data_IF_378913671921
#
_entry.id   IF_378913671921
#
_cell.length_a   1.000
_cell.length_b   1.000
_cell.length_c   1.000
_cell.angle_alpha   90.00
_cell.angle_beta   90.00
_cell.angle_gamma   90.00
#
_symmetry.space_group_name_H-M   'P 1'
#
loop_
_entity.id
_entity.type
_entity.pdbx_description
1 polymer ?
#
# COMPACT_ATOMS: atom_id res chain seq x y z
N UNK A 1 7.33 2.13 38.01
CA UNK A 1 7.52 3.46 37.34
C UNK A 1 6.62 4.24 37.02
N UNK A 2 5.64 5.02 36.58
CA UNK A 2 4.78 5.79 36.32
C UNK A 2 5.12 6.06 35.06
N UNK A 3 4.80 4.93 33.86
CA UNK A 3 4.75 5.52 32.82
C UNK A 3 3.31 6.30 32.47
N UNK A 4 3.19 7.79 32.79
CA UNK A 4 2.22 8.45 32.28
C UNK A 4 1.53 8.20 31.24
N UNK A 5 0.51 8.04 30.57
CA UNK A 5 -0.18 8.40 28.85
C UNK A 5 -0.24 9.95 29.24
N UNK A 6 0.24 10.95 27.91
CA UNK A 6 0.19 10.30 26.74
C UNK A 6 -0.74 11.96 26.04
N UNK A 7 0.18 12.27 25.10
CA UNK A 7 -0.69 13.64 24.71
C UNK A 7 -2.02 12.80 23.98
N UNK A 8 -3.28 13.72 24.33
CA UNK A 8 -4.94 13.53 23.37
C UNK A 8 -4.45 14.06 22.15
N UNK A 9 -4.60 13.52 20.99
CA UNK A 9 -4.85 13.75 19.54
C UNK A 9 -6.37 13.62 19.05
N UNK A 10 -6.43 14.17 17.86
CA UNK A 10 -7.53 13.84 17.02
C UNK A 10 -7.15 13.53 15.74
N UNK A 11 -7.48 12.34 15.26
CA UNK A 11 -7.24 11.94 14.11
C UNK A 11 -8.48 11.92 13.06
N UNK A 12 -8.38 12.49 12.36
CA UNK A 12 -10.58 11.67 11.23
C UNK A 12 -11.47 12.87 12.76
N UNK A 13 -12.30 11.85 13.10
CA UNK A 13 -13.27 12.21 14.00
C UNK A 13 -13.34 11.56 15.29
N UNK A 14 -11.92 10.69 15.61
CA UNK A 14 -11.38 9.64 16.43
C UNK A 14 -10.57 10.42 17.48
N UNK A 15 -10.65 10.54 18.87
CA UNK A 15 -9.74 10.87 19.61
C UNK A 15 -9.00 9.77 20.41
N UNK A 16 -7.63 10.05 20.84
CA UNK A 16 -6.81 8.97 20.96
C UNK A 16 -5.70 9.45 22.09
N UNK A 17 -5.58 8.81 22.91
CA UNK A 17 -3.80 8.70 23.84
C UNK A 17 -3.06 8.16 22.90
N UNK A 18 -1.77 8.92 22.95
CA UNK A 18 -0.59 8.50 22.26
C UNK A 18 0.75 9.11 23.04
N UNK A 19 1.76 7.92 23.49
CA UNK A 19 2.64 8.40 23.51
C UNK A 19 3.85 9.44 22.55
N UNK A 20 4.22 10.38 23.86
CA UNK A 20 5.32 11.17 23.08
C UNK A 20 6.90 10.35 22.05
N UNK A 21 7.33 10.56 21.36
CA UNK A 21 8.99 10.50 20.70
C UNK A 21 9.45 11.19 21.79
N UNK A 22 10.48 10.90 22.64
CA UNK A 22 11.81 12.06 23.46
C UNK A 22 12.13 12.37 21.80
N UNK A 23 12.64 13.47 21.52
CA UNK A 23 13.21 14.02 20.50
C UNK A 23 14.53 13.47 20.54
N UNK A 24 15.09 12.73 20.29
CA UNK A 24 16.64 12.58 20.18
C UNK A 24 17.23 13.47 19.09
N UNK A 25 18.28 14.83 19.73
CA UNK A 25 18.92 15.63 19.28
C UNK A 25 19.82 14.73 18.18
N UNK A 26 20.31 14.27 17.34
CA UNK A 26 20.94 12.96 16.23
C UNK A 26 21.45 12.16 16.67
N UNK A 27 21.13 11.06 15.61
CA UNK A 27 21.70 9.55 15.82
C UNK A 27 20.38 8.71 15.54
N UNK A 28 20.57 7.11 14.68
CA UNK A 28 19.19 6.52 15.41
C UNK A 28 18.92 6.32 16.75
N UNK A 29 17.85 6.84 17.08
CA UNK A 29 17.05 6.72 18.17
C UNK A 29 17.14 5.12 18.86
N UNK A 30 17.67 5.29 19.86
CA UNK A 30 17.27 3.82 20.86
C UNK A 30 16.25 3.04 20.63
N UNK A 31 15.74 2.15 19.90
CA UNK A 31 14.09 1.62 19.89
C UNK A 31 13.29 2.06 21.18
N UNK A 32 12.69 2.76 20.91
CA UNK A 32 11.51 3.57 22.10
C UNK A 32 10.80 2.30 22.37
N UNK A 33 10.63 1.67 23.88
CA UNK A 33 10.27 0.93 24.34
C UNK A 33 8.44 1.17 24.05
N UNK A 34 8.30 2.41 23.89
CA UNK A 34 6.60 2.69 23.83
C UNK A 34 5.97 2.83 22.55
N UNK A 35 4.64 2.77 22.76
CA UNK A 35 4.25 2.44 21.53
C UNK A 35 3.99 3.33 20.62
N UNK A 36 4.61 3.37 19.51
CA UNK A 36 4.39 3.67 18.52
C UNK A 36 3.48 4.75 17.89
N UNK A 37 3.29 5.63 17.58
CA UNK A 37 2.26 7.04 16.62
C UNK A 37 3.56 7.18 16.23
N UNK A 38 2.70 7.50 14.24
CA UNK A 38 3.43 8.51 13.82
C UNK A 38 2.16 9.36 13.00
N UNK A 39 2.08 10.72 13.07
CA UNK A 39 1.09 11.61 12.59
C UNK A 39 1.38 11.42 10.87
N UNK A 40 2.81 11.37 10.60
CA UNK A 40 2.71 11.49 9.14
C UNK A 40 1.97 9.92 7.95
N UNK A 41 1.78 9.12 9.39
CA UNK A 41 0.96 7.68 8.45
C UNK A 41 -0.69 8.24 8.46
N UNK A 42 -1.84 9.53 8.60
CA UNK A 42 -2.78 9.51 8.45
C UNK A 42 -3.33 9.46 7.33
N UNK A 43 -2.52 9.98 6.32
CA UNK A 43 -3.29 9.76 4.92
C UNK A 43 -3.71 7.89 4.77
N UNK A 44 -2.56 7.11 5.07
CA UNK A 44 -2.29 5.48 4.83
C UNK A 44 -3.81 5.18 5.90
N UNK A 45 -3.76 5.64 7.17
CA UNK A 45 -5.26 5.14 7.41
C UNK A 45 -6.32 5.68 7.32
N UNK A 46 -6.03 7.01 6.33
CA UNK A 46 -7.80 7.43 5.90
C UNK A 46 -7.75 6.53 5.12
N UNK A 47 -7.13 6.73 3.90
CA UNK A 47 -7.35 4.99 2.85
C UNK A 47 -7.84 3.74 3.49
N UNK A 48 -7.65 3.31 4.40
CA UNK A 48 -7.78 2.19 5.44
C UNK A 48 -9.45 2.27 5.49
N UNK A 49 -9.94 3.27 6.25
CA UNK A 49 -11.41 3.97 6.37
C UNK A 49 -12.13 3.70 5.21
N UNK A 50 -11.41 4.10 4.11
CA UNK A 50 -12.75 4.13 3.11
C UNK A 50 -12.38 2.97 2.45
N UNK A 51 -11.34 1.81 2.55
CA UNK A 51 -11.58 0.94 1.95
C UNK A 51 -12.37 -0.32 2.37
N UNK A 52 -12.52 -0.11 3.43
CA UNK A 52 -13.20 -1.14 4.95
C UNK A 52 -14.63 -0.82 4.89
N UNK A 53 -15.01 0.32 4.88
CA UNK A 53 -16.27 1.42 4.27
C UNK A 53 -16.73 0.72 2.87
N UNK A 54 -16.08 0.45 2.15
CA UNK A 54 -16.37 0.40 0.62
C UNK A 54 -16.66 -1.48 0.99
N UNK A 55 -15.73 -1.84 1.38
CA UNK A 55 -15.90 -3.46 1.67
C UNK A 55 -16.97 -3.78 2.58
N UNK A 56 -17.78 -2.74 3.66
CA UNK A 56 -19.08 -2.91 4.32
C UNK A 56 -19.91 -2.86 3.28
N UNK A 57 -19.98 -1.89 2.46
CA UNK A 57 -20.85 -0.90 1.60
C UNK A 57 -21.24 -2.09 0.63
N UNK A 58 -20.54 -3.24 0.26
CA UNK A 58 -20.38 -4.11 -0.57
C UNK A 58 -20.44 -5.61 -0.22
N UNK A 59 -20.97 -5.99 1.01
CA UNK A 59 -20.66 -7.07 1.91
C UNK A 59 -22.11 -7.42 2.28
N UNK A 60 -23.00 -7.94 2.30
CA UNK A 60 -24.20 -8.79 3.01
C UNK A 60 -23.94 -9.24 4.43
N UNK A 61 -22.87 -9.23 4.69
CA UNK A 61 -22.54 -10.54 5.57
C UNK A 61 -21.85 -9.53 6.96
N UNK A 62 -21.89 -10.49 8.21
CA UNK A 62 -21.12 -9.46 9.25
C UNK A 62 -19.54 -9.81 8.78
N UNK A 63 -18.63 -8.46 9.24
CA UNK A 63 -16.89 -8.73 8.59
C UNK A 63 -16.53 -8.43 9.80
N UNK A 64 -15.31 -9.47 10.10
CA UNK A 64 -14.40 -9.23 10.86
C UNK A 64 -12.93 -8.65 10.26
N UNK A 65 -12.92 -7.59 10.54
CA UNK A 65 -11.62 -6.55 10.46
C UNK A 65 -10.65 -6.66 11.40
N UNK A 66 -9.27 -7.09 11.24
CA UNK A 66 -8.10 -6.57 11.88
C UNK A 66 -7.21 -5.93 11.78
N UNK A 67 -6.39 -5.38 12.67
CA UNK A 67 -6.05 -4.69 12.93
C UNK A 67 -4.44 -5.41 13.58
N UNK A 68 -3.45 -6.15 12.70
CA UNK A 68 -2.45 -7.14 12.66
C UNK A 68 -1.20 -6.49 13.77
N UNK A 69 -1.04 -5.25 13.35
CA UNK A 69 0.36 -4.60 14.36
C UNK A 69 0.21 -3.23 14.47
N UNK A 70 -0.92 -3.20 15.78
CA UNK A 70 -1.76 -2.08 16.30
C UNK A 70 -0.69 -1.03 16.55
N UNK A 71 0.53 -0.89 17.24
CA UNK A 71 1.44 0.02 18.24
C UNK A 71 0.31 0.33 19.11
N UNK A 72 0.19 1.78 18.49
CA UNK A 72 -0.49 2.45 19.31
C UNK A 72 -2.39 2.18 19.75
N UNK A 73 -2.39 1.22 18.57
CA UNK A 73 -4.09 0.85 18.10
C UNK A 73 -5.01 1.94 17.63
N UNK A 74 -4.51 3.05 17.17
CA UNK A 74 -5.04 4.49 16.19
C UNK A 74 -5.39 3.77 14.85
N UNK A 75 -4.83 2.73 14.01
CA UNK A 75 -5.65 2.25 13.02
C UNK A 75 -7.27 1.26 13.15
N UNK A 76 -6.80 0.54 14.61
CA UNK A 76 -7.84 -0.22 14.45
C UNK A 76 -9.15 0.47 15.33
N UNK A 77 -8.60 1.33 16.41
CA UNK A 77 -9.66 2.11 16.93
C UNK A 77 -10.62 3.17 16.57
N UNK A 78 -9.96 3.56 14.90
CA UNK A 78 -10.54 5.05 14.43
C UNK A 78 -11.46 3.72 12.98
N UNK A 79 -11.03 2.45 12.57
CA UNK A 79 -11.69 1.60 12.28
C UNK A 79 -13.33 1.60 13.17
N UNK A 80 -12.74 0.91 14.43
CA UNK A 80 -14.10 0.67 15.17
C UNK A 80 -15.24 1.87 15.04
N UNK A 81 -14.69 3.23 15.29
CA UNK A 81 -15.56 4.15 15.70
C UNK A 81 -15.88 5.27 14.51
N UNK A 82 -15.10 5.34 13.22
CA UNK A 82 -15.31 6.08 11.84
C UNK A 82 -16.18 4.86 10.82
N UNK A 83 -15.99 3.82 10.78
CA UNK A 83 -16.75 3.16 10.13
C UNK A 83 -18.40 2.67 10.25
N UNK A 84 -19.65 2.50 9.82
CA UNK A 84 -20.87 2.18 9.71
C UNK A 84 -21.00 0.73 9.18
N UNK A 85 -21.72 0.19 9.25
CA UNK A 85 -22.61 -1.32 9.11
C UNK A 85 -22.16 -2.35 10.27
N UNK A 86 -22.62 -4.05 9.55
CA UNK A 86 -22.36 -4.72 10.84
C UNK A 86 -20.92 -5.61 10.25
N UNK A 87 -20.07 -5.15 11.51
CA UNK A 87 -18.80 -5.69 11.95
C UNK A 87 -18.20 -5.67 13.27
N UNK A 88 -17.40 -6.25 13.24
CA UNK A 88 -16.08 -6.16 14.39
C UNK A 88 -14.82 -6.09 14.46
N UNK A 89 -14.19 -5.21 14.81
CA UNK A 89 -12.65 -5.11 14.68
C UNK A 89 -11.98 -6.14 15.89
N UNK A 90 -10.56 -6.73 15.03
CA UNK A 90 -9.65 -7.61 16.29
C UNK A 90 -8.58 -6.39 16.50
N UNK A 91 -7.73 -6.15 17.36
CA UNK A 91 -6.91 -5.03 17.51
C UNK A 91 -5.82 -6.28 17.78
N UNK A 92 -4.77 -6.54 17.45
CA UNK A 92 -3.41 -7.04 17.89
C UNK A 92 -2.15 -6.51 18.14
N UNK A 93 -1.30 -6.72 19.31
CA UNK A 93 0.05 -6.60 19.13
C UNK A 93 0.48 -6.91 20.28
N UNK A 94 2.00 -7.52 20.55
CA UNK A 94 2.25 -8.35 21.22
C UNK A 94 2.84 -7.69 22.21
N UNK A 95 2.62 -6.87 22.55
CA UNK A 95 3.56 -5.40 23.31
C UNK A 95 2.70 -5.28 24.95
N UNK A 96 2.81 -5.40 25.74
CA UNK A 96 1.85 -4.79 26.65
C UNK A 96 1.38 -3.54 27.22
N UNK A 97 2.78 -2.53 26.85
CA UNK A 97 2.21 -0.78 26.72
C UNK A 97 1.43 -0.80 25.63
N UNK A 98 1.73 -1.47 24.65
CA UNK A 98 0.56 -0.89 23.21
C UNK A 98 -0.95 -1.76 23.44
N UNK A 99 -1.03 -2.88 24.19
CA UNK A 99 -2.56 -3.47 24.44
C UNK A 99 -2.85 -2.39 25.70
N UNK A 100 -2.37 -1.89 26.48
CA UNK A 100 -2.89 -1.21 27.81
C UNK A 100 -3.21 0.02 26.91
N UNK A 101 -2.61 0.76 26.25
CA UNK A 101 -2.77 1.97 25.77
C UNK A 101 -4.25 1.89 24.83
N UNK A 102 -4.48 0.93 23.31
CA UNK A 102 -5.27 0.26 23.35
C UNK A 102 -6.83 0.31 23.83
N UNK A 103 -6.79 -0.56 25.26
CA UNK A 103 -7.37 -0.95 26.25
C UNK A 103 -8.25 0.60 26.88
N UNK A 104 -6.98 1.80 27.10
CA UNK A 104 -7.70 3.26 27.25
C UNK A 104 -8.12 3.70 26.34
N UNK A 105 -7.85 4.11 24.92
CA UNK A 105 -8.49 4.13 23.87
C UNK A 105 -9.82 3.95 23.41
N UNK A 106 -9.57 2.28 23.52
CA UNK A 106 -11.33 1.70 23.83
C UNK A 106 -12.37 2.43 24.11
N UNK A 107 -12.04 2.63 26.03
CA UNK A 107 -12.82 3.26 27.16
C UNK A 107 -13.01 4.35 26.59
N UNK A 108 -12.11 5.33 26.23
CA UNK A 108 -12.22 6.23 25.46
C UNK A 108 -13.33 6.98 24.83
N UNK A 109 -13.33 6.30 23.65
CA UNK A 109 -14.11 6.01 22.73
C UNK A 109 -15.54 5.50 23.17
N UNK A 110 -15.91 4.55 24.12
CA UNK A 110 -16.60 3.86 24.41
C UNK A 110 -17.43 3.09 23.74
N UNK A 111 -16.25 2.29 22.46
CA UNK A 111 -16.17 1.28 21.40
C UNK A 111 -16.57 -0.26 22.08
N UNK A 112 -17.46 -0.69 21.04
CA UNK A 112 -18.51 -2.09 22.08
C UNK A 112 -18.01 -3.04 20.86
N UNK A 113 -18.08 -3.07 19.33
CA UNK A 113 -17.60 -3.94 18.15
C UNK A 113 -16.20 -4.26 17.83
N UNK A 114 -15.37 -4.42 19.47
CA UNK A 114 -13.56 -4.15 18.96
C UNK A 114 -13.19 -4.78 20.53
N UNK A 115 -12.64 -5.61 19.76
CA UNK A 115 -11.99 -6.65 20.99
C UNK A 115 -10.09 -6.52 20.81
N UNK A 116 -9.54 -7.11 22.13
CA UNK A 116 -7.95 -6.41 21.60
C UNK A 116 -7.63 -8.08 22.01
N UNK A 117 -6.30 -8.26 21.23
CA UNK A 117 -5.53 -9.63 21.48
C UNK A 117 -3.39 -9.63 21.92
N UNK A 118 -3.24 -9.49 22.60
CA UNK A 118 -1.75 -9.93 23.04
C UNK A 118 -0.70 -11.49 22.39
N UNK A 119 -0.92 -11.06 21.25
CA UNK A 119 -0.29 -12.80 20.36
C UNK A 119 0.66 -12.25 19.28
N UNK A 120 1.76 -13.26 19.23
CA UNK A 120 2.20 -12.99 17.96
C UNK A 120 1.22 -13.29 16.36
N UNK A 121 1.81 -12.61 16.03
CA UNK A 121 0.33 -12.58 14.27
C UNK A 121 0.58 -13.43 13.37
N UNK A 122 1.43 -13.98 13.14
CA UNK A 122 1.24 -15.45 12.78
C UNK A 122 0.37 -16.73 13.47
N UNK A 123 0.67 -16.55 14.57
CA UNK A 123 -0.19 -17.02 15.44
C UNK A 123 -1.86 -16.61 15.57
N UNK A 124 -2.03 -15.62 15.76
CA UNK A 124 -3.86 -15.32 15.40
C UNK A 124 -4.04 -15.36 14.03
N UNK A 125 -3.57 -15.16 12.69
CA UNK A 125 -3.49 -15.51 11.98
C UNK A 125 -4.05 -16.98 11.54
N UNK A 126 -3.03 -17.76 12.19
CA UNK A 126 -3.61 -19.63 12.12
C UNK A 126 -4.47 -20.20 12.98
N UNK A 127 -5.23 -19.35 14.24
CA UNK A 127 -5.94 -19.55 14.71
C UNK A 127 -7.75 -19.12 14.67
N UNK A 128 -7.59 -18.03 13.44
CA UNK A 128 -8.73 -17.35 13.17
C UNK A 128 -8.69 -16.72 11.87
N UNK A 129 -9.54 -16.55 11.10
CA UNK A 129 -10.26 -15.83 10.27
C UNK A 129 -10.83 -14.74 10.05
N UNK A 130 -10.27 -13.97 8.72
CA UNK A 130 -10.73 -12.77 8.80
C UNK A 130 -11.56 -11.76 7.59
N UNK A 131 -12.10 -11.39 7.69
CA UNK A 131 -12.79 -10.84 5.74
C UNK A 131 -11.71 -9.13 5.81
N UNK A 132 -11.16 -8.88 6.43
CA UNK A 132 -10.00 -7.66 6.00
C UNK A 132 -8.91 -8.14 7.07
N UNK A 133 -7.94 -7.72 6.73
CA UNK A 133 -6.38 -7.66 7.47
C UNK A 133 -5.86 -6.92 7.49
N UNK A 134 -4.77 -6.12 8.11
CA UNK A 134 -4.01 -4.55 8.09
C UNK A 134 -2.98 -5.87 8.71
N UNK A 135 -1.86 -5.47 7.67
CA UNK A 135 -0.15 -5.60 8.20
C UNK A 135 0.57 -4.41 7.86
N UNK A 136 0.63 -3.89 9.05
CA UNK A 136 1.51 -2.88 8.71
C UNK A 136 3.25 -2.50 9.88
N UNK A 137 4.20 -3.52 9.43
CA UNK A 137 4.66 -3.51 10.48
C UNK A 137 6.02 -2.56 10.09
N UNK A 138 6.93 -2.47 10.96
CA UNK A 138 8.36 -1.52 11.02
C UNK A 138 9.30 -3.18 9.46
N UNK A 139 9.48 -2.05 8.40
CA UNK A 139 10.02 -2.82 7.36
C UNK A 139 8.97 -3.32 6.57
N UNK A 140 9.51 -5.41 6.70
CA UNK A 140 8.72 -5.64 5.36
C UNK A 140 7.60 -6.97 5.72
N UNK A 141 6.57 -6.93 5.24
CA UNK A 141 5.52 -7.32 5.81
C UNK A 141 5.25 -8.94 5.10
N UNK A 142 6.68 -9.15 4.47
CA UNK A 142 6.66 -10.83 3.96
C UNK A 142 6.38 -12.35 5.33
N UNK A 143 6.82 -11.75 5.86
CA UNK A 143 6.85 -12.45 7.26
C UNK A 143 5.62 -12.98 7.49
N UNK A 144 4.41 -12.11 6.82
CA UNK A 144 2.80 -11.94 7.46
C UNK A 144 2.24 -13.01 6.73
N UNK A 145 2.70 -12.55 5.05
CA UNK A 145 1.82 -13.07 3.73
C UNK A 145 1.28 -14.66 4.00
N UNK A 146 2.03 -15.57 4.34
CA UNK A 146 1.78 -16.94 4.19
C UNK A 146 0.51 -17.67 5.36
N UNK A 147 0.68 -16.88 6.50
CA UNK A 147 -0.26 -16.74 7.43
C UNK A 147 -1.46 -16.08 7.52
N UNK A 148 -1.69 -14.95 6.70
CA UNK A 148 -2.71 -13.70 5.91
C UNK A 148 -3.32 -14.19 4.77
N UNK A 149 -2.72 -15.14 3.67
CA UNK A 149 -3.27 -15.82 2.79
C UNK A 149 -3.89 -17.35 3.02
N UNK A 150 -3.43 -17.90 4.38
CA UNK A 150 -4.83 -18.81 4.94
C UNK A 150 -5.72 -18.40 5.70
N UNK A 151 -5.55 -17.24 6.78
CA UNK A 151 -6.67 -16.65 7.59
C UNK A 151 -7.48 -15.57 6.61
N UNK A 152 -7.58 -15.42 5.31
CA UNK A 152 -8.27 -14.60 4.81
C UNK A 152 -9.70 -15.32 4.52
N UNK A 153 -11.01 -15.00 4.22
CA UNK A 153 -12.17 -15.51 3.93
C UNK A 153 -12.05 -15.64 2.44
N UNK A 154 -12.94 -15.98 1.57
CA UNK A 154 -13.07 -15.78 0.26
C UNK A 154 -13.63 -14.39 -0.32
N UNK A 155 -13.01 -13.57 -1.12
CA UNK A 155 -13.20 -12.85 -1.28
C UNK A 155 -12.92 -11.47 -0.07
N UNK A 156 -11.94 -11.75 0.45
CA UNK A 156 -11.37 -10.70 2.12
C UNK A 156 -10.56 -10.13 1.23
N UNK A 157 -10.34 -8.83 2.21
CA UNK A 157 -9.27 -8.07 1.50
C UNK A 157 -7.55 -8.23 2.44
N UNK A 158 -6.30 -8.34 1.95
CA UNK A 158 -5.39 -7.75 2.49
C UNK A 158 -5.02 -6.27 2.33
N UNK A 159 -4.49 -5.43 3.56
CA UNK A 159 -3.53 -4.91 2.78
C UNK A 159 -2.28 -4.66 3.84
N UNK A 160 -1.21 -4.02 3.04
CA UNK A 160 -0.22 -4.44 3.60
C UNK A 160 0.69 -3.35 3.62
N UNK A 161 1.76 -2.45 4.31
CA UNK A 161 2.57 -1.50 4.85
C UNK A 161 4.02 -2.42 3.87
N UNK A 162 4.84 -1.79 3.54
CA UNK A 162 6.36 -1.74 3.58
C UNK A 162 7.37 -0.89 3.31
N UNK A 163 7.78 -0.77 4.31
CA UNK A 163 8.80 0.32 4.84
C UNK A 163 10.22 0.12 4.78
N UNK A 164 10.39 -1.06 4.31
CA UNK A 164 12.02 -1.46 3.78
C UNK A 164 12.06 -1.41 2.03
N UNK A 165 11.90 0.23 1.56
CA UNK A 165 12.20 0.30 0.38
C UNK A 165 13.23 0.92 0.01
N UNK A 166 14.37 0.59 0.55
CA UNK A 166 16.07 0.56 0.35
C UNK A 166 15.91 -0.88 -0.30
N UNK A 167 15.33 -1.89 0.32
CA UNK A 167 15.38 -3.19 -0.29
C UNK A 167 14.33 -3.40 -1.76
N UNK A 168 13.34 -2.92 -1.91
CA UNK A 168 12.50 -3.04 -2.95
C UNK A 168 12.89 -1.71 -3.85
N UNK A 169 13.59 -0.80 -3.61
CA UNK A 169 13.89 0.09 -5.03
C UNK A 169 15.24 -0.57 -5.27
N UNK A 170 15.82 -1.71 -5.03
CA UNK A 170 17.19 -1.80 -5.59
C UNK A 170 18.55 -0.85 -4.87
N UNK A 171 18.53 -0.47 -3.77
CA UNK A 171 19.69 0.19 -3.20
C UNK A 171 20.34 -1.27 -2.45
N UNK A 172 19.68 -1.67 -1.73
CA UNK A 172 20.67 -3.49 -1.23
C UNK A 172 19.50 -5.07 -1.98
N UNK A 173 19.74 -5.03 -3.58
CA UNK A 173 19.51 -6.09 -4.53
C UNK A 173 19.71 -7.77 -3.41
N UNK A 174 20.38 -7.81 -2.46
CA UNK A 174 20.72 -9.30 -2.10
C UNK A 174 19.27 -9.64 -0.67
N UNK A 175 19.20 -8.39 -0.55
CA UNK A 175 17.90 -7.90 0.78
C UNK A 175 17.20 -8.16 0.34
N UNK A 176 16.48 -7.62 -1.03
CA UNK A 176 15.32 -7.52 -1.94
C UNK A 176 14.59 -8.90 -1.99
N UNK A 177 16.11 -9.99 -2.95
CA UNK A 177 16.09 -11.31 -3.50
C UNK A 177 16.41 -12.20 -1.87
N UNK A 178 17.08 -12.30 -0.92
CA UNK A 178 16.39 -12.82 0.46
C UNK A 178 14.91 -12.74 0.82
N UNK A 179 14.03 -11.72 0.76
CA UNK A 179 12.87 -11.66 1.46
C UNK A 179 12.13 -11.97 0.49
N UNK A 180 12.22 -10.87 -0.52
CA UNK A 180 10.93 -11.64 -1.89
C UNK A 180 11.49 -12.37 -2.89
N UNK A 181 12.44 -13.03 -3.04
CA UNK A 181 13.01 -13.60 -4.52
C UNK A 181 12.18 -13.28 -5.25
N UNK A 182 13.08 -12.11 -5.73
CA UNK A 182 12.87 -11.43 -6.66
C UNK A 182 14.14 -10.30 -6.98
N UNK A 183 14.60 -9.73 -8.11
CA UNK A 183 15.97 -9.38 -8.50
C UNK A 183 15.29 -7.90 -9.05
N UNK A 184 15.42 -6.77 -8.02
CA UNK A 184 14.89 -5.62 -8.00
C UNK A 184 15.28 -4.60 -9.16
N UNK A 185 15.30 -3.25 -9.61
CA UNK A 185 16.00 -2.50 -10.19
C UNK A 185 15.83 -1.07 -9.41
N UNK A 186 17.36 -0.63 -9.59
CA UNK A 186 17.41 0.54 -8.75
C UNK A 186 17.41 1.98 -10.28
N UNK A 187 16.91 3.14 -10.66
CA UNK A 187 16.45 3.80 -11.00
C UNK A 187 15.28 4.45 -11.30
N UNK A 188 14.56 5.19 -12.81
CA UNK A 188 13.48 6.18 -12.56
C UNK A 188 12.43 5.17 -12.17
N UNK A 189 12.07 4.18 -12.45
CA UNK A 189 10.72 3.50 -11.99
C UNK A 189 11.47 2.46 -10.81
N UNK A 190 11.81 2.14 -9.97
CA UNK A 190 12.26 1.64 -8.87
C UNK A 190 10.53 1.49 -8.12
N UNK A 191 10.35 2.44 -7.58
CA UNK A 191 9.28 2.49 -6.65
C UNK A 191 8.34 1.64 -7.24
N UNK A 192 7.70 1.69 -8.40
CA UNK A 192 6.90 1.09 -9.35
C UNK A 192 7.39 -0.27 -9.41
N UNK A 193 8.74 -0.78 -9.30
CA UNK A 193 9.55 -1.97 -9.61
C UNK A 193 8.95 -2.64 -8.15
N UNK A 194 9.33 -1.90 -6.80
CA UNK A 194 9.12 -2.35 -5.58
C UNK A 194 7.95 -2.85 -5.43
N UNK A 195 6.90 -1.68 -5.81
CA UNK A 195 5.30 -2.23 -5.01
C UNK A 195 5.33 -3.28 -6.19
N UNK A 196 5.28 -3.43 -7.15
CA UNK A 196 5.02 -4.67 -8.18
C UNK A 196 5.84 -6.42 -7.88
N UNK A 197 6.64 -5.73 -7.05
CA UNK A 197 8.12 -6.82 -6.81
C UNK A 197 7.34 -7.66 -4.99
N UNK A 198 6.85 -6.04 -4.10
CA UNK A 198 5.66 -6.59 -3.04
C UNK A 198 4.68 -7.74 -3.61
N UNK A 199 3.83 -6.87 -4.48
CA UNK A 199 2.51 -7.63 -4.91
C UNK A 199 2.93 -9.22 -5.42
N UNK A 200 3.46 -8.98 -6.55
CA UNK A 200 4.38 -10.53 -6.95
C UNK A 200 4.56 -11.77 -6.06
N UNK A 201 5.17 -10.90 -4.84
CA UNK A 201 5.68 -11.77 -3.65
C UNK A 201 3.91 -12.62 -2.98
N UNK A 202 3.01 -11.71 -2.80
CA UNK A 202 1.94 -12.18 -1.89
C UNK A 202 0.80 -12.52 -2.92
N UNK A 203 1.25 -12.71 -4.61
CA UNK A 203 0.63 -13.30 -5.56
C UNK A 203 1.03 -14.58 -5.48
N UNK A 204 2.28 -14.64 -5.26
CA UNK A 204 3.12 -16.35 -5.22
C UNK A 204 2.87 -17.00 -3.95
N UNK A 205 2.51 -16.32 -2.12
CA UNK A 205 2.20 -16.70 -1.20
C UNK A 205 0.72 -17.56 -1.14
N UNK A 206 -0.07 -16.60 -1.94
CA UNK A 206 -1.51 -16.79 -2.11
C UNK A 206 -1.66 -18.06 -3.17
N UNK A 207 -1.16 -18.24 -3.79
CA UNK A 207 -1.41 -18.98 -5.33
C UNK A 207 -1.02 -20.49 -4.27
N UNK A 208 0.19 -21.12 -3.63
CA UNK A 208 -0.02 -22.65 -3.14
C UNK A 208 -0.99 -23.14 -2.92
N UNK A 209 -2.26 -22.04 -2.31
CA UNK A 209 -3.43 -22.64 -1.39
C UNK A 209 -4.62 -22.42 -2.29
N UNK A 210 -4.54 -22.85 -3.68
CA UNK A 210 -5.35 -22.30 -4.40
C UNK A 210 -6.31 -21.25 -4.69
N UNK A 211 -5.40 -20.01 -4.44
CA UNK A 211 -6.17 -18.61 -4.35
C UNK A 211 -5.39 -18.16 -5.46
N UNK A 212 -6.36 -16.98 -6.09
CA UNK A 212 -5.59 -15.76 -6.40
C UNK A 212 -5.57 -14.20 -6.26
N UNK A 213 -4.93 -13.76 -6.75
CA UNK A 213 -5.28 -12.12 -6.29
C UNK A 213 -5.88 -11.37 -7.22
N UNK A 214 -6.54 -10.16 -6.48
CA UNK A 214 -6.84 -9.31 -7.46
C UNK A 214 -6.35 -7.57 -6.73
N UNK A 215 -5.54 -6.64 -7.62
CA UNK A 215 -5.76 -5.97 -6.82
C UNK A 215 -6.88 -4.96 -6.94
N UNK A 216 -6.95 -4.03 -5.76
CA UNK A 216 -7.89 -2.81 -5.58
C UNK A 216 -7.33 -1.88 -5.61
N UNK A 217 -6.69 -1.73 -4.96
CA UNK A 217 -5.32 -0.07 -4.99
C UNK A 217 -3.99 0.02 -4.57
N UNK A 218 -3.42 0.43 -5.05
CA UNK A 218 -1.70 -0.28 -4.62
C UNK A 218 -0.97 1.23 -4.97
N UNK A 219 -0.25 1.99 -4.36
CA UNK A 219 0.32 2.92 -4.25
C UNK A 219 1.86 2.90 -3.81
N UNK A 220 2.68 3.75 -3.78
CA UNK A 220 3.74 3.74 -3.37
C UNK A 220 4.49 5.39 -2.82
N UNK A 221 4.87 5.95 -1.44
CA UNK A 221 5.36 7.26 -0.98
C UNK A 221 6.87 7.20 -1.44
N UNK A 222 7.45 7.97 -0.91
CA UNK A 222 8.90 8.34 -0.47
C UNK A 222 9.51 7.12 0.62
N UNK A 223 8.19 6.77 1.56
CA UNK A 223 8.17 6.60 2.68
C UNK A 223 7.91 5.10 2.83
N UNK A 224 6.88 4.69 2.02
CA UNK A 224 6.37 3.03 1.95
C UNK A 224 5.58 2.86 0.75
N UNK A 225 5.28 1.44 0.62
CA UNK A 225 4.91 1.00 -0.50
C UNK A 225 3.39 0.39 0.29
N UNK A 226 2.06 0.91 -0.60
CA UNK A 226 1.03 0.22 0.26
C UNK A 226 0.44 -0.75 -0.90
N UNK A 227 -0.19 -1.56 -0.31
CA UNK A 227 -1.24 -2.76 -0.99
C UNK A 227 -2.83 -2.88 -0.14
N UNK A 228 -3.65 -3.17 -1.55
CA UNK A 228 -5.28 -3.31 -1.10
C UNK A 228 -5.32 -4.25 -2.18
N UNK A 229 -5.68 -5.73 -1.75
CA UNK A 229 -5.52 -6.35 -2.61
C UNK A 229 -6.79 -8.02 -2.36
N UNK A 230 -7.62 -8.15 -3.04
CA UNK A 230 -8.37 -9.23 -2.94
C UNK A 230 -8.03 -10.33 -2.88
N UNK A 231 -8.57 -11.63 -1.95
CA UNK A 231 -8.11 -12.79 -2.21
C UNK A 231 -9.09 -13.45 -3.01
N UNK A 232 -8.86 -14.38 -3.50
CA UNK A 232 -10.55 -15.38 -4.69
C UNK A 232 -9.54 -16.39 -4.59
N UNK A 233 -10.48 -17.45 -4.34
CA UNK A 233 -10.17 -19.05 -4.04
C UNK A 233 -10.45 -19.56 -5.50
N UNK A 234 -10.04 -20.48 -5.42
CA UNK A 234 -9.98 -21.36 -6.99
C UNK A 234 -8.22 -21.28 -7.63
N UNK A 235 -8.61 -22.53 -8.07
CA UNK A 235 -7.37 -22.86 -8.97
C UNK A 235 -7.43 -22.28 -10.36
N UNK A 236 -8.76 -21.69 -11.08
CA UNK A 236 -8.75 -20.75 -12.01
C UNK A 236 -8.18 -19.16 -11.41
N UNK A 237 -8.42 -19.12 -10.36
CA UNK A 237 -8.45 -17.39 -9.61
C UNK A 237 -6.69 -17.47 -9.63
N UNK A 238 -6.04 -18.77 -9.23
CA UNK A 238 -4.85 -18.96 -8.78
C UNK A 238 -3.80 -18.59 -10.09
N UNK A 239 -4.29 -19.64 -10.99
CA UNK A 239 -3.70 -19.60 -12.63
C UNK A 239 -3.85 -18.31 -13.24
N UNK A 240 -4.60 -17.63 -12.95
CA UNK A 240 -4.58 -15.89 -13.69
C UNK A 240 -4.01 -15.28 -13.18
N UNK A 241 -4.24 -14.73 -11.64
CA UNK A 241 -3.03 -14.22 -11.42
C UNK A 241 -1.83 -14.89 -11.24
N UNK A 242 -1.26 -16.21 -10.91
CA UNK A 242 -0.16 -16.12 -11.59
C UNK A 242 0.27 -16.31 -13.15
N UNK A 243 -0.23 -15.71 -13.93
CA UNK A 243 0.17 -14.94 -15.34
C UNK A 243 0.84 -13.97 -15.51
N UNK A 244 0.30 -13.49 -14.62
CA UNK A 244 0.82 -11.78 -14.34
C UNK A 244 1.89 -11.80 -13.39
N UNK A 245 2.65 -13.20 -12.74
CA UNK A 245 3.79 -12.78 -12.09
C UNK A 245 5.23 -13.78 -13.19
N UNK A 246 5.75 -12.24 -13.56
CA UNK A 246 7.01 -12.70 -13.92
C UNK A 246 7.99 -12.11 -14.46
N UNK A 247 9.30 -12.80 -14.88
CA UNK A 247 10.35 -11.81 -15.20
C UNK A 247 10.55 -11.15 -16.78
N UNK A 248 11.27 -9.72 -16.73
CA UNK A 248 11.18 -9.40 -17.73
C UNK A 248 12.77 -8.62 -17.61
N UNK A 249 13.63 -8.58 -19.27
CA UNK A 249 14.65 -8.23 -19.74
C UNK A 249 14.60 -6.74 -18.97
N UNK A 250 15.36 -6.69 -18.17
CA UNK A 250 15.47 -4.86 -17.57
C UNK A 250 15.85 -4.18 -18.58
N UNK A 251 15.89 -4.24 -20.05
CA UNK A 251 16.19 -3.63 -21.34
C UNK A 251 14.51 -3.08 -21.31
N UNK A 252 13.62 -3.30 -20.99
CA UNK A 252 12.05 -3.33 -21.34
C UNK A 252 11.74 -2.12 -20.15
N UNK A 253 12.36 -1.65 -19.55
CA UNK A 253 12.23 -1.10 -18.23
C UNK A 253 12.67 0.48 -18.87
N UNK A 254 11.73 1.66 -18.95
CA UNK A 254 12.13 2.44 -19.47
C UNK A 254 13.16 3.86 -18.71
N UNK A 255 13.97 4.00 -19.65
CA UNK A 255 15.40 4.39 -19.27
C UNK A 255 15.94 3.94 -18.47
N UNK A 256 16.07 2.47 -18.94
CA UNK A 256 17.21 1.43 -18.02
C UNK A 256 18.58 1.80 -18.39
N UNK A 257 19.04 1.78 -17.88
CA UNK A 257 20.81 2.11 -17.73
C UNK A 257 21.63 1.73 -16.93
N UNK A 258 22.29 0.37 -17.31
CA UNK A 258 23.02 -0.70 -16.66
C UNK A 258 23.61 -1.80 -17.39
N UNK A 259 23.71 -2.99 -16.26
CA UNK A 259 24.13 -4.39 -16.90
C UNK A 259 23.22 -5.32 -16.48
N UNK A 260 21.93 -5.05 -15.11
CA UNK A 260 20.98 -5.93 -15.04
C UNK A 260 21.10 -6.54 -16.32
N UNK A 261 20.83 -7.92 -16.21
CA UNK A 261 19.94 -8.76 -17.50
C UNK A 261 18.70 -8.75 -17.67
N UNK A 262 17.64 -8.99 -16.14
CA UNK A 262 16.65 -9.57 -15.82
C UNK A 262 16.05 -8.55 -14.83
N UNK A 263 14.71 -8.34 -14.42
CA UNK A 263 13.71 -7.98 -13.20
C UNK A 263 12.26 -8.55 -12.59
N UNK A 264 12.54 -9.05 -11.38
CA UNK A 264 11.61 -9.72 -10.94
C UNK A 264 11.99 -10.99 -10.41
N UNK A 265 10.72 -12.04 -10.45
CA UNK A 265 9.96 -12.22 -10.94
C UNK A 265 8.67 -10.47 -10.35
N UNK A 266 7.96 -10.23 -10.72
CA UNK A 266 7.20 -8.79 -10.12
C UNK A 266 6.01 -9.21 -11.36
N UNK A 267 4.96 -8.71 -10.43
CA UNK A 267 3.69 -8.35 -10.87
C UNK A 267 3.56 -7.55 -12.39
N UNK A 268 3.08 -7.56 -13.49
CA UNK A 268 2.63 -7.28 -14.58
C UNK A 268 1.40 -6.86 -14.78
N UNK A 269 0.43 -7.29 -13.69
CA UNK A 269 -1.12 -6.81 -14.20
C UNK A 269 -1.57 -5.80 -13.53
N UNK A 270 -3.07 -5.60 -13.54
CA UNK A 270 -3.08 -3.63 -13.06
C UNK A 270 -2.95 -3.86 -11.51
N UNK A 271 -2.28 -2.65 -11.13
CA UNK A 271 -2.18 -2.17 -9.83
C UNK A 271 -3.69 -1.71 -9.02
N UNK A 272 -4.81 -1.19 -9.68
CA UNK A 272 -5.83 -0.11 -9.47
C UNK A 272 -6.94 -0.90 -9.91
N UNK A 273 -8.16 -0.88 -9.53
CA UNK A 273 -9.34 -1.29 -10.10
C UNK A 273 -10.59 0.30 -9.67
N UNK A 274 -10.66 0.49 -11.51
CA UNK A 274 -11.38 1.62 -11.39
C UNK A 274 -12.57 1.69 -10.67
N UNK A 275 -13.58 0.50 -10.71
CA UNK A 275 -14.97 0.75 -10.30
C UNK A 275 -14.78 0.84 -8.76
N UNK A 276 -13.95 0.15 -8.27
CA UNK A 276 -13.55 0.75 -6.58
C UNK A 276 -13.02 1.59 -5.81
N UNK A 277 -12.29 2.51 -6.96
CA UNK A 277 -11.69 4.19 -7.25
C UNK A 277 -12.71 5.12 -7.17
N UNK A 278 -13.66 4.62 -7.98
CA UNK A 278 -14.97 5.46 -7.55
C UNK A 278 -15.85 5.45 -7.11
N UNK A 279 -16.33 4.55 -6.52
CA UNK A 279 -17.07 3.97 -5.18
C UNK A 279 -16.20 4.89 -4.06
N UNK A 280 -14.97 4.33 -4.10
CA UNK A 280 -14.24 5.33 -2.43
C UNK A 280 -13.96 6.41 -2.81
N UNK A 281 -14.09 7.22 -3.93
CA UNK A 281 -13.87 8.86 -4.14
C UNK A 281 -15.79 9.50 -3.80
N UNK A 282 -16.85 8.76 -4.10
CA UNK A 282 -17.88 9.00 -3.44
C UNK A 282 -18.24 8.65 -1.78
N UNK A 283 -17.61 7.40 -0.96
CA UNK A 283 -17.31 7.53 0.27
C UNK A 283 -16.11 8.77 0.54
N UNK A 284 -15.00 8.92 0.46
CA UNK A 284 -14.68 9.98 0.71
C UNK A 284 -15.09 10.98 0.64
N UNK A 285 -16.21 11.89 -0.33
CA UNK A 285 -17.19 13.02 -0.15
C UNK A 285 -18.05 12.99 1.04
N UNK A 286 -18.49 11.78 1.52
CA UNK A 286 -19.34 12.17 2.87
C UNK A 286 -18.29 12.02 4.11
N UNK A 287 -17.44 11.25 4.62
CA UNK A 287 -16.53 11.24 5.80
C UNK A 287 -15.71 12.32 5.80
N UNK A 288 -15.89 12.58 7.22
CA UNK A 288 -15.01 13.63 7.98
C UNK A 288 -13.35 13.25 7.74
N UNK A 289 -12.99 13.59 7.13
CA UNK A 289 -11.30 13.24 7.04
C UNK A 289 -10.23 14.04 6.88
N UNK A 290 -9.16 14.32 7.77
CA UNK A 290 -8.35 15.85 7.75
C UNK A 290 -7.19 15.51 6.29
N UNK A 291 -6.91 14.79 5.79
CA UNK A 291 -5.93 14.63 4.31
C UNK A 291 -7.45 13.83 2.96
N UNK A 292 -8.43 14.39 3.32
CA UNK A 292 -9.69 14.69 2.06
C UNK A 292 -9.11 14.80 1.09
N UNK A 293 -8.53 16.15 0.71
CA UNK A 293 -7.79 17.06 -0.73
C UNK A 293 -6.53 16.11 -0.59
N UNK A 294 -5.60 15.30 -0.10
CA UNK A 294 -4.73 14.59 -0.97
C UNK A 294 -4.79 13.19 -1.22
N UNK A 295 -6.03 13.04 -0.86
CA UNK A 295 -6.88 11.50 -0.98
C UNK A 295 -7.57 11.96 -2.60
N UNK A 296 -8.00 13.22 -2.84
CA UNK A 296 -9.21 12.89 -3.75
C UNK A 296 -7.59 13.20 -5.08
N UNK A 297 -7.05 13.46 -4.71
CA UNK A 297 -5.73 14.09 -6.26
C UNK A 297 -5.08 12.20 -6.29
N UNK A 298 -5.09 12.28 -5.65
CA UNK A 298 -4.48 10.47 -5.42
C UNK A 298 -4.82 9.61 -5.87
N UNK A 299 -6.57 9.77 -5.67
CA UNK A 299 -7.30 8.66 -6.29
C UNK A 299 -7.62 9.03 -7.50
N UNK A 300 -7.66 10.17 -8.07
CA UNK A 300 -7.75 10.85 -9.16
C UNK A 300 -6.75 10.58 -10.36
N UNK A 301 -5.41 10.71 -9.63
CA UNK A 301 -4.11 9.75 -10.36
C UNK A 301 -4.38 8.60 -10.49
N UNK A 302 -4.72 7.96 -9.38
CA UNK A 302 -4.08 6.08 -10.04
C UNK A 302 -5.69 5.96 -10.56
N UNK A 303 -6.71 6.35 -10.41
CA UNK A 303 -7.52 6.02 -11.43
C UNK A 303 -7.59 6.87 -13.02
N UNK A 304 -6.79 7.45 -13.66
CA UNK A 304 -5.88 7.66 -14.57
C UNK A 304 -4.95 6.49 -14.87
N UNK A 305 -4.14 6.56 -13.89
CA UNK A 305 -3.27 5.27 -14.23
C UNK A 305 -3.73 3.43 -13.96
N UNK A 306 -4.79 3.48 -14.05
CA UNK A 306 -5.77 2.05 -13.85
C UNK A 306 -5.31 1.06 -15.46
N UNK A 307 -5.58 2.15 -16.22
CA UNK A 307 -5.20 1.76 -17.96
C UNK A 307 -4.01 1.75 -18.44
N UNK A 308 -3.16 2.44 -17.66
CA UNK A 308 -1.95 2.65 -18.04
C UNK A 308 -0.86 1.53 -18.01
N UNK A 309 0.01 1.92 -18.72
CA UNK A 309 1.03 0.52 -18.74
C UNK A 309 2.15 0.44 -17.77
N UNK A 310 2.51 -1.09 -17.61
CA UNK A 310 3.77 -0.71 -16.59
C UNK A 310 4.79 0.36 -16.40
N UNK A 311 5.37 0.89 -15.63
CA UNK A 311 6.39 1.81 -15.34
C UNK A 311 6.43 3.11 -16.34
N UNK A 312 7.15 3.73 -16.42
CA UNK A 312 6.53 5.09 -16.47
C UNK A 312 8.04 6.44 -16.71
N UNK A 313 8.35 7.13 -17.68
CA UNK A 313 9.40 8.13 -17.87
C UNK A 313 9.23 9.30 -17.11
N UNK A 314 10.16 10.02 -16.83
CA UNK A 314 10.13 11.57 -16.46
C UNK A 314 10.62 12.42 -17.37
N UNK A 315 10.20 13.80 -17.01
CA UNK A 315 10.67 14.51 -18.08
C UNK A 315 12.13 14.78 -17.35
N UNK A 316 12.89 14.70 -16.45
CA UNK A 316 14.21 15.19 -15.80
C UNK A 316 14.93 14.02 -16.40
N UNK A 317 14.67 12.74 -16.63
CA UNK A 317 15.36 11.69 -17.45
C UNK A 317 15.75 11.80 -18.87
N UNK A 318 14.04 12.30 -19.25
CA UNK A 318 14.30 11.96 -21.03
C UNK A 318 15.12 13.44 -21.54
N UNK A 319 15.30 14.95 -20.48
CA UNK A 319 16.10 15.86 -20.86
C UNK A 319 17.60 15.57 -20.61
N UNK A 320 17.68 14.76 -19.91
CA UNK A 320 18.85 14.13 -19.69
C UNK A 320 19.66 13.51 -20.54
N UNK A 321 18.67 12.45 -21.07
CA UNK A 321 19.02 11.63 -22.41
C UNK A 321 18.91 12.08 -23.71
N UNK A 322 18.04 13.19 -23.59
CA UNK A 322 18.13 13.78 -25.07
C UNK A 322 18.70 14.99 -25.19
N UNK A 323 19.43 15.53 -24.31
CA UNK A 323 19.92 16.93 -23.95
C UNK A 323 19.31 18.06 -24.72
N UNK A 324 17.92 18.10 -23.94
CA UNK A 324 17.22 19.44 -24.08
C UNK A 324 16.33 19.83 -23.09
N UNK A 325 16.23 20.92 -23.03
CA UNK A 325 15.07 21.58 -21.64
C UNK A 325 13.89 21.02 -22.10
N UNK A 326 13.10 20.46 -20.68
CA UNK A 326 11.83 19.61 -21.02
C UNK A 326 10.71 20.46 -20.96
N UNK A 327 9.88 20.46 -22.09
CA UNK A 327 8.72 21.15 -22.18
C UNK A 327 7.56 20.86 -20.94
N UNK A 328 6.86 21.87 -21.67
CA UNK A 328 5.39 21.40 -20.72
C UNK A 328 4.83 20.47 -20.35
N UNK A 329 4.32 19.26 -19.73
CA UNK A 329 4.01 18.35 -19.35
C UNK A 329 2.88 18.04 -20.33
N UNK A 330 1.92 18.94 -20.26
CA UNK A 330 0.77 18.81 -20.76
C UNK A 330 0.66 19.42 -22.52
N UNK A 331 2.04 20.11 -22.94
CA UNK A 331 2.33 19.42 -24.04
C UNK A 331 2.89 18.48 -25.01
N UNK A 332 3.11 17.72 -24.12
CA UNK A 332 3.55 16.42 -24.29
C UNK A 332 2.53 15.52 -24.41
N UNK A 333 1.29 15.65 -23.36
CA UNK A 333 0.12 14.87 -23.24
C UNK A 333 -0.34 14.81 -24.19
N UNK A 334 -0.75 16.76 -24.80
CA UNK A 334 -1.33 16.43 -26.24
C UNK A 334 -0.72 16.36 -27.52
N UNK A 335 0.58 16.33 -27.77
CA UNK A 335 0.73 15.76 -28.36
C UNK A 335 1.11 14.09 -28.33
N UNK A 336 1.52 13.55 -27.47
CA UNK A 336 0.99 12.02 -27.24
C UNK A 336 -0.23 11.08 -27.54
N UNK A 337 -1.66 12.58 -27.15
CA UNK A 337 -2.96 12.14 -27.87
C UNK A 337 -3.17 12.40 -28.86
N UNK A 338 -2.76 13.60 -29.58
CA UNK A 338 -3.33 13.90 -31.03
C UNK A 338 -2.38 12.64 -31.96
N UNK A 339 -1.31 11.88 -31.52
CA UNK A 339 -0.64 11.12 -32.37
C UNK A 339 -1.51 9.05 -31.95
N UNK A 340 -2.68 9.51 -31.11
CA UNK A 340 -3.60 8.13 -30.35
C UNK A 340 -3.16 7.34 -29.56
N UNK A 341 -2.02 7.89 -28.66
CA UNK A 341 -1.74 7.27 -27.89
C UNK A 341 -2.02 7.52 -26.13
N UNK A 342 -2.34 6.38 -25.43
CA UNK A 342 -2.69 6.52 -24.06
C UNK A 342 -1.44 7.25 -23.60
N UNK A 343 -2.19 8.52 -22.40
CA UNK A 343 -0.84 9.11 -21.40
C UNK A 343 -1.65 10.06 -20.14
N UNK A 344 -0.88 9.75 -19.31
CA UNK A 344 -1.21 10.07 -17.86
C UNK A 344 -0.14 10.13 -17.03
N UNK A 345 -0.61 10.90 -16.09
CA UNK A 345 0.00 11.32 -14.84
C UNK A 345 0.45 9.66 -13.87
N UNK A 346 1.72 9.75 -13.29
CA UNK A 346 2.21 8.77 -12.25
C UNK A 346 2.05 8.90 -10.86
N UNK A 347 1.56 8.66 -10.02
CA UNK A 347 1.14 8.89 -8.62
C UNK A 347 2.76 8.63 -7.74
N UNK A 348 3.61 7.99 -8.33
CA UNK A 348 5.24 8.28 -8.33
C UNK A 348 6.01 9.19 -8.23
N UNK A 349 5.66 9.67 -9.00
CA UNK A 349 6.49 11.37 -9.52
C UNK A 349 5.95 12.44 -9.48
N UNK A 350 6.14 13.43 -9.22
CA UNK A 350 5.12 14.46 -9.99
C UNK A 350 5.83 15.01 -11.39
N UNK A 351 6.77 14.56 -11.73
CA UNK A 351 7.37 14.92 -12.86
C UNK A 351 7.48 13.73 -14.11
N UNK A 352 6.73 12.51 -13.85
CA UNK A 352 6.34 11.03 -14.33
C UNK A 352 5.15 11.39 -14.93
N UNK A 353 5.09 10.63 -16.12
CA UNK A 353 3.63 10.11 -17.03
C UNK A 353 4.05 8.70 -17.54
N UNK A 354 3.14 8.00 -17.71
CA UNK A 354 2.69 6.50 -18.37
C UNK A 354 2.39 6.87 -19.63
N UNK A 355 3.03 6.07 -20.43
CA UNK A 355 2.35 5.74 -22.53
C UNK A 355 2.26 4.62 -22.80
N UNK A 356 1.75 4.39 -23.63
CA UNK A 356 1.89 3.18 -24.54
C UNK A 356 3.02 3.53 -25.95
N UNK A 357 3.36 4.84 -26.03
CA UNK A 357 3.86 5.46 -27.28
C UNK A 357 5.33 4.79 -27.13
N UNK A 358 6.00 4.39 -28.02
CA UNK A 358 7.25 3.91 -28.40
C UNK A 358 8.23 4.99 -28.36
N UNK A 359 9.50 4.22 -27.22
CA UNK A 359 9.97 5.42 -27.28
C UNK A 359 10.81 6.63 -28.68
N UNK A 360 10.83 5.96 -29.71
CA UNK A 360 11.00 6.92 -30.75
C UNK A 360 10.14 8.23 -31.11
N UNK A 361 8.76 7.69 -30.89
CA UNK A 361 7.68 8.96 -30.82
C UNK A 361 8.01 9.60 -29.51
N UNK A 362 7.86 9.22 -27.68
CA UNK A 362 8.60 9.79 -26.95
C UNK A 362 9.68 10.87 -27.14
N UNK A 363 11.08 10.27 -28.04
CA UNK A 363 11.91 11.58 -28.37
C UNK A 363 11.26 12.75 -28.86
N UNK A 364 10.37 12.23 -30.14
CA UNK A 364 9.67 13.06 -30.95
C UNK A 364 9.31 14.25 -30.24
N UNK A 365 8.08 13.79 -29.63
CA UNK A 365 7.08 14.73 -28.65
C UNK A 365 7.90 15.21 -27.83
N UNK A 366 9.14 15.17 -27.15
CA UNK A 366 9.91 15.72 -26.25
C UNK A 366 10.68 16.97 -26.82
N UNK A 367 10.72 16.66 -28.86
CA UNK A 367 11.52 17.73 -29.16
C UNK A 367 10.61 19.27 -29.32
#
# INVERSE_FOLDING_TARGET
MNNTPSDLIKEGTTELFVFKKKRSAKGPSSRDRTPFYNPSMELNRDVSILINQWFLDTNENHVHILDGLAASGVRGVRLAHELTGDFDVTINDWNDQSVSLIQQNIQKNLLQNISIFQRDLNCLLSERRFHSIDIDPFGSPVYFFDAAARSLYNHGIIACTATDTAALCGVFPNVCYRRYAAWPLHGVSMHEIGLRILLGCLCRDAAKYDRGIEPLLCYTTDHYVRLYVQINNGKSAANKSMSQYMRIPAQDIPLFKGNTAQVGPLWLGPLEKKTVLQEIRTILSTKELNTKQQLWKLFFVLEEEADAPPFFYTTSDLSSLLKVSPPPMESIFERLKNKGYVVTHTHCTPIGFKTDAPLDVITEVFK
#
